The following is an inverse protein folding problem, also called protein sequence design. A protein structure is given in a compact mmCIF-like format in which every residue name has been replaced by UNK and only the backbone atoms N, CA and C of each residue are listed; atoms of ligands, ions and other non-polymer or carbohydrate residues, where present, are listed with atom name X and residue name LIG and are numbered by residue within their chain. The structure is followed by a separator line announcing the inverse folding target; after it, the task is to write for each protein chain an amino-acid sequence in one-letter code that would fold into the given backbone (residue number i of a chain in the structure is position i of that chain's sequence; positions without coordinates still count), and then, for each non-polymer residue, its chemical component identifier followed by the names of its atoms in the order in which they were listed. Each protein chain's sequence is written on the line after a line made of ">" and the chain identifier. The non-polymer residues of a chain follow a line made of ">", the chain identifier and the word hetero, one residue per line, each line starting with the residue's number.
data_IF_911290875156
#
_entry.id   IF_911290875156
#
_cell.length_a   1.000
_cell.length_b   1.000
_cell.length_c   1.000
_cell.angle_alpha   90.00
_cell.angle_beta   90.00
_cell.angle_gamma   90.00
#
_symmetry.space_group_name_H-M   'P 1'
#
loop_
_entity.id
_entity.type
_entity.pdbx_description
1 polymer ?
#
# COMPACT_ATOMS: atom_id res chain seq x y z
N UNK A 1 -33.43 15.00 -10.11
CA UNK A 1 -32.31 13.07 -9.00
C UNK A 1 -31.54 12.99 -9.18
N UNK A 2 -30.62 14.23 -8.17
CA UNK A 2 -29.16 14.26 -7.94
C UNK A 2 -28.62 12.50 -7.57
N UNK A 3 -28.44 11.72 -8.30
CA UNK A 3 -27.97 10.50 -7.72
C UNK A 3 -26.37 11.05 -7.28
N UNK A 4 -26.25 10.41 -5.65
CA UNK A 4 -25.32 11.03 -5.41
C UNK A 4 -24.87 9.22 -5.62
N UNK A 5 -23.42 10.00 -6.33
CA UNK A 5 -22.54 9.13 -7.04
C UNK A 5 -21.60 8.39 -5.76
N UNK A 6 -21.73 7.42 -4.69
CA UNK A 6 -21.36 6.67 -3.51
C UNK A 6 -19.81 6.74 -3.97
N UNK A 7 -18.82 7.68 -4.30
CA UNK A 7 -17.63 7.31 -4.75
C UNK A 7 -16.81 6.64 -3.85
N UNK A 8 -16.35 5.16 -4.43
CA UNK A 8 -15.97 4.29 -3.53
C UNK A 8 -14.62 5.34 -2.42
N UNK A 9 -13.91 5.11 -1.54
CA UNK A 9 -13.15 5.45 -0.51
C UNK A 9 -11.64 4.18 -0.47
N UNK A 10 -10.75 4.80 -1.63
CA UNK A 10 -9.52 3.78 -1.80
C UNK A 10 -8.43 4.84 -0.94
N UNK A 11 -8.21 4.06 0.21
CA UNK A 11 -7.11 4.13 1.02
C UNK A 11 -5.81 3.67 0.83
N UNK A 12 -4.48 4.01 0.01
CA UNK A 12 -3.73 3.48 -0.07
C UNK A 12 -2.35 3.96 1.02
N UNK A 13 -2.12 3.13 2.08
CA UNK A 13 -1.28 3.00 2.77
C UNK A 13 0.32 3.02 2.29
N UNK A 14 1.11 3.95 2.64
CA UNK A 14 2.88 3.93 2.22
C UNK A 14 3.38 4.04 3.62
N UNK A 15 4.75 3.58 3.31
CA UNK A 15 5.85 3.78 4.09
C UNK A 15 6.61 2.66 4.27
N UNK A 16 8.09 3.02 4.80
CA UNK A 16 9.15 1.85 4.79
C UNK A 16 9.00 1.17 6.04
N UNK A 17 9.70 -0.48 5.50
CA UNK A 17 10.20 -1.11 6.23
C UNK A 17 10.26 -1.08 7.88
N UNK A 18 9.30 -1.31 8.50
CA UNK A 18 9.01 -0.89 10.10
C UNK A 18 8.35 0.46 10.77
N UNK A 19 7.84 1.02 9.68
CA UNK A 19 6.98 2.70 9.97
C UNK A 19 5.68 2.25 10.70
N UNK A 20 5.16 0.39 10.51
CA UNK A 20 4.18 0.67 11.22
C UNK A 20 2.91 0.48 10.18
N UNK A 21 3.14 0.17 8.88
CA UNK A 21 2.28 0.72 7.95
C UNK A 21 1.35 -1.19 7.76
N UNK A 22 1.62 -2.30 8.48
CA UNK A 22 1.42 -3.47 8.32
C UNK A 22 -0.30 -2.76 9.67
N UNK A 23 0.58 -2.84 10.62
CA UNK A 23 -0.69 -2.27 12.01
C UNK A 23 -1.58 -1.45 11.79
N UNK A 24 -1.33 -0.20 10.66
CA UNK A 24 -2.29 0.38 10.20
C UNK A 24 -3.39 -0.54 8.99
N UNK A 25 -2.79 -1.17 8.15
CA UNK A 25 -3.52 -1.58 7.31
C UNK A 25 -4.62 -2.70 8.07
N UNK A 26 -4.46 -3.57 8.92
CA UNK A 26 -4.99 -4.20 10.19
C UNK A 26 -6.19 -3.68 10.60
N UNK A 27 -5.71 -2.51 11.21
CA UNK A 27 -6.97 -1.67 11.97
C UNK A 27 -7.88 -0.88 10.96
N UNK A 28 -7.64 -0.91 9.84
CA UNK A 28 -8.76 -0.42 8.77
C UNK A 28 -9.05 -1.35 8.36
N UNK A 29 -9.14 -2.56 8.04
CA UNK A 29 -9.27 -3.54 7.88
C UNK A 29 -10.42 -4.20 8.89
N UNK A 30 -10.28 -4.02 10.45
CA UNK A 30 -11.32 -4.09 10.98
C UNK A 30 -12.13 -3.73 11.33
N UNK A 31 -11.60 -2.32 11.13
CA UNK A 31 -13.04 -1.50 10.76
C UNK A 31 -14.00 -1.44 9.25
N UNK A 32 -13.50 -2.78 8.67
CA UNK A 32 -14.49 -2.74 7.86
C UNK A 32 -13.88 -2.69 6.30
N UNK A 33 -12.87 -2.20 6.24
CA UNK A 33 -11.93 -1.97 4.86
C UNK A 33 -11.64 -2.77 4.28
N UNK A 34 -12.48 -3.37 3.41
CA UNK A 34 -11.74 -4.87 2.77
C UNK A 34 -10.18 -4.51 1.85
N UNK A 35 -9.44 -5.48 2.29
CA UNK A 35 -8.04 -5.16 2.09
C UNK A 35 -7.22 -5.99 0.41
N UNK A 36 -6.77 -5.02 -0.48
CA UNK A 36 -6.08 -5.47 -1.37
C UNK A 36 -4.71 -5.70 -1.44
N UNK A 37 -3.93 -6.39 -1.35
CA UNK A 37 -2.69 -6.67 -0.77
C UNK A 37 -1.68 -6.57 -2.27
N UNK A 38 -0.93 -5.66 -2.68
CA UNK A 38 -0.05 -6.09 -3.78
C UNK A 38 0.22 -7.09 -4.50
N UNK A 39 1.82 -7.21 -3.11
CA UNK A 39 2.21 -8.91 -3.26
C UNK A 39 1.72 -10.37 -3.02
N UNK A 40 0.15 -9.83 -2.72
CA UNK A 40 -1.14 -11.09 -2.58
C UNK A 40 -0.98 -11.22 -4.17
N UNK A 41 -1.13 -9.89 -5.30
CA UNK A 41 -1.32 -10.44 -7.11
C UNK A 41 0.07 -11.18 -6.89
N UNK A 42 0.82 -11.73 -6.62
CA UNK A 42 2.01 -12.33 -7.39
C UNK A 42 1.58 -13.98 -6.78
N UNK A 43 1.45 -13.80 -5.77
CA UNK A 43 1.24 -15.09 -4.54
C UNK A 43 0.01 -15.91 -5.33
N UNK A 44 -1.17 -14.86 -5.85
CA UNK A 44 -2.34 -15.60 -5.98
C UNK A 44 -2.02 -16.27 -7.14
N UNK A 45 -0.80 -15.56 -8.26
CA UNK A 45 -0.72 -15.75 -9.76
C UNK A 45 -0.07 -17.22 -10.13
N UNK A 46 0.91 -17.18 -8.57
CA UNK A 46 1.71 -18.40 -8.52
C UNK A 46 1.12 -19.38 -8.15
N UNK A 47 -0.24 -19.20 -7.45
CA UNK A 47 -1.19 -20.53 -7.48
C UNK A 47 -1.80 -20.42 -8.16
N UNK A 48 -2.71 -19.75 -9.30
CA UNK A 48 -2.40 -20.21 -9.94
C UNK A 48 -2.38 -20.87 -11.23
N UNK A 49 -0.87 -20.69 -11.21
CA UNK A 49 0.46 -21.39 -12.15
C UNK A 49 0.63 -23.20 -11.59
N UNK A 50 0.17 -23.30 -10.23
CA UNK A 50 0.74 -24.34 -9.16
C UNK A 50 2.57 -24.05 -9.02
N UNK A 51 2.68 -23.29 -8.87
CA UNK A 51 3.90 -22.87 -8.73
C UNK A 51 4.29 -22.47 -6.65
N UNK A 52 4.91 -23.50 -6.37
CA UNK A 52 5.51 -23.60 -4.88
C UNK A 52 5.83 -22.02 -4.15
N UNK A 53 5.75 -21.52 -3.39
CA UNK A 53 5.61 -20.07 -3.13
C UNK A 53 7.27 -20.03 -2.14
N UNK A 54 7.75 -20.59 -2.76
CA UNK A 54 9.51 -20.22 -2.29
C UNK A 54 10.07 -18.84 -2.86
N UNK A 55 11.03 -18.72 -1.97
CA UNK A 55 11.84 -17.17 -2.12
C UNK A 55 12.34 -17.45 -4.11
N UNK A 56 12.46 -18.49 -4.27
CA UNK A 56 13.55 -18.22 -5.45
C UNK A 56 12.38 -18.42 -6.92
N UNK A 57 11.41 -18.84 -6.57
CA UNK A 57 10.50 -19.16 -7.61
C UNK A 57 9.54 -18.31 -7.62
N UNK A 58 9.49 -17.41 -6.34
CA UNK A 58 9.12 -15.98 -6.02
C UNK A 58 9.56 -14.94 -7.18
N UNK A 59 11.08 -15.22 -7.00
CA UNK A 59 11.95 -13.92 -8.11
C UNK A 59 11.84 -14.54 -9.60
N UNK A 60 11.89 -15.26 -9.43
CA UNK A 60 11.85 -16.15 -11.02
C UNK A 60 10.25 -16.29 -11.47
N UNK A 61 9.02 -16.00 -11.27
CA UNK A 61 7.99 -16.07 -11.34
C UNK A 61 7.60 -14.59 -11.77
N UNK A 62 8.23 -13.41 -10.69
CA UNK A 62 8.06 -12.18 -11.05
C UNK A 62 8.68 -11.58 -12.28
N UNK A 63 10.02 -12.12 -12.55
CA UNK A 63 10.67 -12.01 -13.61
C UNK A 63 10.05 -12.36 -15.03
N UNK A 64 9.52 -13.97 -14.73
CA UNK A 64 8.77 -13.92 -16.22
C UNK A 64 7.38 -13.54 -16.32
N UNK A 65 6.75 -13.30 -15.84
CA UNK A 65 5.52 -12.29 -15.74
C UNK A 65 5.68 -11.12 -15.81
N UNK A 66 6.48 -10.50 -15.57
CA UNK A 66 6.92 -8.74 -16.02
C UNK A 66 7.23 -8.85 -17.83
N UNK A 67 7.82 -9.79 -17.92
CA UNK A 67 8.63 -10.14 -19.60
C UNK A 67 7.18 -10.71 -19.98
N UNK A 68 6.34 -11.39 -19.76
CA UNK A 68 5.57 -11.53 -20.64
C UNK A 68 4.26 -10.72 -20.22
N UNK A 69 4.07 -10.56 -19.56
CA UNK A 69 2.55 -9.26 -19.28
C UNK A 69 3.03 -7.85 -18.94
N UNK A 70 4.17 -7.60 -18.82
CA UNK A 70 4.84 -6.25 -18.60
C UNK A 70 5.05 -5.67 -17.35
N UNK A 71 5.94 -4.92 -17.19
CA UNK A 71 6.10 -4.03 -16.11
C UNK A 71 4.45 -3.74 -15.37
N UNK A 72 3.73 -3.60 -15.40
CA UNK A 72 2.25 -2.93 -14.88
C UNK A 72 1.61 -3.89 -14.56
N UNK A 73 1.93 -5.79 -14.49
CA UNK A 73 0.77 -6.86 -14.51
C UNK A 73 0.38 -6.37 -12.59
N UNK A 74 1.51 -6.28 -11.88
CA UNK A 74 0.78 -5.84 -10.41
C UNK A 74 -0.39 -5.25 -10.38
N UNK A 75 -0.06 -3.67 -10.76
CA UNK A 75 -1.25 -2.91 -10.58
C UNK A 75 -1.94 -2.86 -11.84
N UNK A 76 -2.45 -3.63 -13.02
CA UNK A 76 -3.56 -4.13 -13.69
C UNK A 76 -4.52 -5.06 -12.57
N UNK A 77 -3.84 -5.81 -12.57
CA UNK A 77 -4.65 -6.79 -11.56
C UNK A 77 -5.30 -6.48 -10.25
N UNK A 78 -4.18 -5.20 -9.64
CA UNK A 78 -5.03 -4.66 -8.28
C UNK A 78 -5.91 -3.84 -8.71
N UNK A 79 -6.07 -2.91 -10.06
CA UNK A 79 -7.31 -1.87 -10.53
C UNK A 79 -8.42 -2.69 -10.70
N UNK A 80 -8.17 -4.35 -11.55
CA UNK A 80 -9.22 -5.42 -11.71
C UNK A 80 -10.08 -5.57 -10.26
N UNK A 81 -9.24 -6.21 -8.95
CA UNK A 81 -9.78 -6.25 -7.83
C UNK A 81 -10.59 -5.28 -7.36
N UNK A 82 -9.80 -3.99 -7.82
CA UNK A 82 -10.91 -2.44 -6.95
C UNK A 82 -12.23 -2.58 -7.47
N UNK A 83 -11.81 -2.80 -9.07
CA UNK A 83 -13.20 -3.01 -9.53
C UNK A 83 -14.12 -3.67 -8.92
N UNK A 84 -13.92 -5.18 -9.17
CA UNK A 84 -14.69 -6.34 -8.68
C UNK A 84 -15.30 -5.67 -7.18
N UNK A 85 -14.65 -5.14 -5.99
CA UNK A 85 -14.81 -4.86 -4.98
C UNK A 85 -16.21 -3.60 -4.69
N UNK A 86 -15.96 -2.91 -5.57
CA UNK A 86 -16.59 -2.07 -5.92
C UNK A 86 -17.93 -2.24 -6.88
N UNK A 87 -17.89 -3.15 -7.78
CA UNK A 87 -19.04 -3.84 -8.06
C UNK A 87 -20.25 -4.84 -7.29
N UNK A 88 -18.95 -5.09 -6.29
CA UNK A 88 -19.70 -5.99 -5.24
C UNK A 88 -20.59 -5.06 -3.85
N UNK A 89 -20.39 -3.67 -3.79
CA UNK A 89 -21.09 -3.04 -3.38
C UNK A 89 -20.02 -2.57 -2.26
N UNK A 90 -18.77 -2.50 -2.43
CA UNK A 90 -17.49 -2.03 -1.72
C UNK A 90 -18.10 -0.62 -1.81
N UNK A 91 -17.39 -0.01 -0.63
CA UNK A 91 -17.43 1.78 -0.73
C UNK A 91 -16.26 2.77 0.13
N UNK A 92 -15.72 1.59 0.89
CA UNK A 92 -13.87 1.48 1.07
C UNK A 92 -13.26 0.47 1.21
N UNK A 93 -11.71 0.75 0.48
CA UNK A 93 -10.97 -0.21 0.17
C UNK A 93 -9.80 0.43 0.75
N UNK A 94 -8.95 -0.44 1.21
CA UNK A 94 -7.47 0.03 2.00
C UNK A 94 -6.50 -1.02 1.06
N UNK A 95 -5.57 -0.59 0.31
CA UNK A 95 -4.42 -0.66 -0.31
C UNK A 95 -3.21 -1.33 0.64
N UNK A 96 -3.00 -2.06 0.38
CA UNK A 96 -1.74 -2.61 1.26
C UNK A 96 -0.27 -2.65 0.49
N UNK A 97 0.69 -1.97 -0.05
CA UNK A 97 1.79 -1.91 -0.88
C UNK A 97 1.89 -1.29 -1.70
N UNK A 98 1.11 -0.68 -2.11
CA UNK A 98 1.57 0.68 -3.32
C UNK A 98 3.33 1.37 -3.25
N UNK A 99 3.78 0.56 -4.11
CA UNK A 99 5.24 0.24 -4.12
C UNK A 99 6.19 1.38 -4.66
N UNK A 100 5.51 1.53 -6.27
CA UNK A 100 5.72 2.13 -7.18
C UNK A 100 5.45 3.53 -7.97
N UNK A 101 6.66 4.85 -8.13
CA UNK A 101 5.86 5.69 -8.73
C UNK A 101 4.98 5.07 -9.41
N UNK A 102 5.33 4.10 -10.96
CA UNK A 102 4.42 3.89 -12.08
C UNK A 102 2.91 3.69 -11.45
N UNK A 103 2.37 2.63 -10.17
CA UNK A 103 2.27 2.24 -9.53
C UNK A 103 0.79 3.52 -9.45
N UNK A 104 1.41 4.34 -8.32
CA UNK A 104 0.99 5.76 -7.87
C UNK A 104 0.07 6.33 -9.23
N UNK A 105 0.50 6.66 -10.08
CA UNK A 105 0.34 7.05 -11.28
C UNK A 105 -0.99 6.61 -11.99
N UNK A 106 -0.68 5.28 -12.38
CA UNK A 106 -2.21 4.52 -12.30
C UNK A 106 -3.37 4.53 -11.58
N UNK A 107 -3.24 4.78 -10.19
CA UNK A 107 -4.48 4.61 -9.86
C UNK A 107 -4.99 5.97 -9.49
N UNK A 108 -3.86 7.03 -9.69
CA UNK A 108 -4.95 8.53 -9.49
C UNK A 108 -5.24 8.43 -10.48
N UNK A 109 -4.79 7.90 -12.29
CA UNK A 109 -5.55 8.36 -13.42
C UNK A 109 -6.78 7.38 -13.25
N UNK A 110 -6.93 5.85 -12.78
CA UNK A 110 -7.98 4.92 -13.06
C UNK A 110 -9.39 5.68 -12.12
N UNK A 111 -8.55 6.17 -10.80
CA UNK A 111 -9.74 6.34 -9.80
C UNK A 111 -9.85 8.04 -9.51
N UNK A 112 -10.03 8.86 -10.39
CA UNK A 112 -10.04 10.46 -10.15
C UNK A 112 -10.58 10.44 -8.94
N UNK A 113 -9.84 11.24 -8.02
CA UNK A 113 -10.36 11.80 -6.67
C UNK A 113 -11.24 10.95 -5.70
N UNK A 114 -10.98 9.27 -5.92
CA UNK A 114 -11.37 8.73 -5.17
C UNK A 114 -9.81 8.12 -4.35
N UNK A 115 -8.84 8.14 -4.70
CA UNK A 115 -7.43 7.38 -4.26
C UNK A 115 -7.10 8.46 -3.04
N UNK A 116 -7.00 8.33 -1.84
CA UNK A 116 -6.08 9.28 -1.03
C UNK A 116 -4.76 8.68 -0.27
N UNK A 117 -3.58 8.71 -0.67
CA UNK A 117 -2.27 8.28 -0.21
C UNK A 117 -2.00 8.75 1.47
N UNK A 118 -2.15 7.46 2.45
CA UNK A 118 -1.72 8.05 3.48
C UNK A 118 0.27 7.86 3.66
N UNK A 119 0.88 8.40 3.76
CA UNK A 119 2.14 7.85 4.78
C UNK A 119 2.42 7.97 5.84
N UNK A 120 2.59 6.42 6.22
CA UNK A 120 3.11 5.84 8.04
C UNK A 120 4.98 6.29 7.77
N UNK A 121 5.14 7.33 8.32
CA UNK A 121 6.56 7.59 8.45
C UNK A 121 6.91 7.40 9.96
N UNK A 122 7.94 7.00 10.53
CA UNK A 122 8.37 6.80 11.56
C UNK A 122 10.42 6.91 11.71
N UNK A 123 10.65 7.46 12.70
CA UNK A 123 12.01 8.08 12.79
C UNK A 123 13.10 6.88 12.61
N UNK A 124 14.19 6.89 12.63
CA UNK A 124 14.66 5.79 11.42
C UNK A 124 15.82 4.65 12.27
N UNK A 125 15.95 5.67 13.67
CA UNK A 125 15.98 4.60 15.14
C UNK A 125 15.03 3.93 15.28
N UNK A 126 13.74 4.46 15.43
CA UNK A 126 12.81 3.74 15.70
C UNK A 126 12.31 2.13 15.10
N UNK A 127 12.52 2.52 13.85
CA UNK A 127 12.53 1.56 12.34
C UNK A 127 13.28 0.39 13.15
N UNK A 128 14.71 0.98 13.05
CA UNK A 128 15.46 -0.13 13.38
C UNK A 128 15.61 -1.24 14.77
N UNK A 129 15.00 -0.59 15.83
CA UNK A 129 14.29 -1.22 16.86
C UNK A 129 13.49 -2.07 16.52
N UNK A 130 12.53 -1.84 15.99
CA UNK A 130 11.09 -2.34 15.53
C UNK A 130 11.39 -3.63 15.06
N UNK A 131 12.01 -3.28 13.90
CA UNK A 131 12.78 -4.33 12.81
C UNK A 131 13.79 -5.49 13.61
N UNK A 132 14.91 -4.94 14.33
CA UNK A 132 15.40 -6.27 15.01
C UNK A 132 14.08 -7.18 15.91
N UNK A 133 13.15 -6.47 16.91
CA UNK A 133 12.29 -7.46 17.58
C UNK A 133 11.29 -7.96 16.74
N UNK A 134 11.59 -8.06 15.59
CA UNK A 134 10.10 -8.63 14.39
C UNK A 134 10.33 -10.43 15.29
N UNK A 135 9.76 -10.85 15.29
CA UNK A 135 9.63 -12.50 15.48
C UNK A 135 9.87 -13.38 14.41
N UNK A 136 9.12 -12.42 12.93
CA UNK A 136 9.90 -13.17 11.89
C UNK A 136 10.45 -12.25 10.92
N UNK A 137 11.46 -12.60 10.34
CA UNK A 137 12.89 -12.01 9.63
C UNK A 137 13.31 -10.64 10.29
N UNK A 138 13.99 -10.90 12.13
CA UNK A 138 14.77 -9.78 12.06
C UNK A 138 15.77 -9.24 11.25
N UNK A 139 16.05 -8.23 11.40
CA UNK A 139 17.00 -7.35 10.71
C UNK A 139 17.55 -6.29 11.56
N UNK A 140 19.39 -6.80 11.11
CA UNK A 140 19.89 -5.49 11.90
C UNK A 140 20.17 -4.37 10.85
N UNK A 141 20.52 -3.53 12.00
CA UNK A 141 20.54 -1.44 10.96
C UNK A 141 20.93 -1.92 9.83
N UNK A 142 22.02 -2.49 9.37
CA UNK A 142 22.76 -2.49 8.09
C UNK A 142 21.91 -3.40 6.90
N UNK A 143 20.87 -4.22 7.63
CA UNK A 143 20.27 -4.73 6.75
C UNK A 143 19.18 -4.01 6.47
N UNK A 144 18.16 -3.07 7.16
CA UNK A 144 17.22 -2.29 7.13
C UNK A 144 17.96 -1.13 6.01
N UNK A 145 18.97 -0.45 6.26
CA UNK A 145 19.86 0.00 5.40
C UNK A 145 19.80 -0.39 4.07
N UNK A 146 20.24 -1.38 3.53
CA UNK A 146 20.25 -1.88 2.28
C UNK A 146 19.33 -1.94 1.88
N UNK A 147 18.21 -2.77 2.49
CA UNK A 147 16.72 -2.40 2.26
C UNK A 147 16.32 -1.29 1.77
N UNK A 148 15.90 -0.01 2.76
CA UNK A 148 15.61 0.88 2.51
C UNK A 148 15.86 1.87 1.12
N UNK A 149 17.53 1.76 0.83
CA UNK A 149 18.01 1.84 -0.36
C UNK A 149 17.79 0.88 -1.63
N UNK A 150 17.71 -0.06 -1.64
CA UNK A 150 16.86 -1.04 -2.59
C UNK A 150 15.74 -0.74 -2.93
N UNK A 151 14.60 -0.20 -2.08
CA UNK A 151 13.24 -0.39 -2.23
C UNK A 151 12.90 1.46 -2.67
N UNK A 152 13.97 2.22 -2.50
CA UNK A 152 14.02 3.71 -2.88
C UNK A 152 14.58 3.80 -4.27
N UNK A 153 15.52 3.11 -4.86
CA UNK A 153 16.11 2.73 -5.69
C UNK A 153 15.78 2.33 -7.16
N UNK A 154 14.97 0.75 -6.37
CA UNK A 154 14.76 -0.36 -7.58
C UNK A 154 13.56 -0.22 -8.02
N UNK A 155 12.19 0.27 -6.00
CA UNK A 155 10.91 0.58 -6.23
C UNK A 155 10.67 1.70 -6.84
N UNK A 156 11.21 3.04 -6.89
CA UNK A 156 10.99 4.31 -6.80
C UNK A 156 10.14 4.61 -5.23
N UNK A 157 10.20 4.00 -4.23
CA UNK A 157 8.85 3.95 -3.29
C UNK A 157 8.94 5.40 -2.58
N UNK A 158 10.27 6.18 -2.38
CA UNK A 158 10.13 7.70 -2.39
C UNK A 158 9.42 8.47 -2.88
N UNK A 159 8.87 8.06 -3.90
CA UNK A 159 8.03 9.01 -4.77
C UNK A 159 6.78 9.44 -4.24
N UNK A 160 5.63 7.83 -3.70
CA UNK A 160 4.53 7.97 -3.13
C UNK A 160 4.24 8.15 -1.95
N UNK A 161 5.60 8.07 -0.86
CA UNK A 161 5.56 8.64 0.33
C UNK A 161 5.82 9.91 0.27
N UNK A 162 6.74 10.69 -0.93
CA UNK A 162 7.14 12.12 -0.64
C UNK A 162 5.93 13.18 -0.99
N UNK A 163 5.18 12.52 -1.59
CA UNK A 163 3.69 13.12 -2.57
C UNK A 163 2.37 12.59 -1.41
N UNK A 164 2.51 11.60 -0.69
CA UNK A 164 1.27 11.76 -0.08
C UNK A 164 0.65 12.46 0.41
N UNK A 165 -0.72 12.38 0.18
CA UNK A 165 -1.85 13.52 0.70
C UNK A 165 -1.98 13.20 1.78
N UNK A 166 -1.39 12.40 3.01
CA UNK A 166 -1.31 13.14 4.51
C UNK A 166 -0.29 12.17 4.63
N UNK A 167 -0.29 12.69 5.64
CA UNK A 167 1.54 11.90 6.54
C UNK A 167 1.19 11.65 7.91
N UNK A 168 1.08 10.43 8.63
CA UNK A 168 0.97 10.04 10.28
C UNK A 168 2.50 9.61 10.51
N UNK A 169 2.71 10.48 11.33
CA UNK A 169 4.39 9.83 12.11
C UNK A 169 3.82 9.02 13.37
N UNK A 170 4.61 8.12 13.07
CA UNK A 170 4.16 6.98 14.10
C UNK A 170 5.41 6.68 14.63
N UNK A 171 5.80 7.57 16.05
CA UNK A 171 6.93 7.50 16.96
C UNK A 171 6.20 7.03 18.22
N UNK A 172 4.90 7.18 18.37
CA UNK A 172 4.20 6.91 19.76
C UNK A 172 3.76 5.10 19.63
N UNK A 173 2.84 4.65 20.70
CA UNK A 173 1.90 3.94 21.35
C UNK A 173 0.87 2.99 19.44
N UNK A 174 0.91 1.85 19.32
CA UNK A 174 -0.46 1.41 19.03
C UNK A 174 -1.59 2.01 18.62
N UNK A 175 -2.12 2.53 20.08
CA UNK A 175 -3.23 3.18 20.32
C UNK A 175 -3.21 4.42 19.31
N UNK A 176 -2.06 5.36 19.67
CA UNK A 176 -2.12 6.85 19.17
C UNK A 176 -1.90 6.27 17.64
N UNK A 177 -1.14 5.40 16.98
CA UNK A 177 -1.50 5.21 15.46
C UNK A 177 -2.81 5.19 15.24
N UNK A 178 -3.19 4.25 16.24
CA UNK A 178 -4.93 4.26 15.84
C UNK A 178 -5.64 5.35 15.38
N UNK A 179 -6.02 6.29 16.62
CA UNK A 179 -6.35 7.85 16.51
C UNK A 179 -5.58 8.54 15.48
N UNK A 180 -4.47 8.50 15.38
CA UNK A 180 -4.18 9.24 14.00
C UNK A 180 -5.11 8.60 12.47
N UNK A 181 -4.93 7.93 12.88
CA UNK A 181 -5.20 6.77 11.11
C UNK A 181 -6.98 7.63 11.46
N UNK A 182 -7.74 7.18 12.65
CA UNK A 182 -8.88 7.82 12.82
C UNK A 182 -9.03 8.84 12.19
N UNK A 183 -8.59 9.87 12.67
CA UNK A 183 -8.36 11.59 12.37
C UNK A 183 -8.21 11.74 10.53
N UNK A 184 -7.03 10.98 10.32
CA UNK A 184 -6.57 11.08 8.75
C UNK A 184 -7.47 10.83 8.06
N UNK A 185 -8.12 9.40 8.51
CA UNK A 185 -9.47 8.90 7.94
C UNK A 185 -10.84 9.47 7.89
N UNK A 186 -11.06 10.18 8.74
CA UNK A 186 -12.35 10.99 8.95
C UNK A 186 -12.45 12.57 8.04
N UNK A 187 -11.28 13.31 7.81
CA UNK A 187 -10.79 14.48 7.69
C UNK A 187 -10.27 14.20 6.08
N UNK A 188 -10.65 13.11 5.67
CA UNK A 188 -9.94 12.99 4.11
C UNK A 188 -10.18 13.35 2.95
N UNK A 189 -10.33 14.34 2.57
CA UNK A 189 -10.84 15.37 1.24
C UNK A 189 -10.28 14.24 0.18
N UNK A 190 -11.42 13.86 -0.49
CA UNK A 190 -11.04 13.01 -1.75
C UNK A 190 -11.47 14.23 -2.98
N UNK A 191 -10.10 14.96 -3.27
CA UNK A 191 -10.23 16.44 -4.43
C UNK A 191 -10.47 15.49 -5.74
N UNK A 192 -10.97 15.69 -6.78
CA UNK A 192 -10.97 15.64 -8.13
C UNK A 192 -10.51 16.25 -9.16
N UNK A 193 -9.85 17.63 -8.46
CA UNK A 193 -8.94 18.52 -9.51
C UNK A 193 -8.73 19.35 -8.16
N UNK A 194 -7.06 20.13 -8.54
CA UNK A 194 -6.68 21.19 -7.26
C UNK A 194 -7.98 21.61 -6.82
N UNK A 195 -8.54 22.76 -7.87
CA UNK A 195 -9.63 23.52 -7.69
C UNK A 195 -10.68 22.99 -6.94
N UNK A 196 -10.88 21.63 -6.40
CA UNK A 196 -12.07 21.39 -5.45
C UNK A 196 -11.73 21.58 -3.73
N UNK A 197 -10.24 21.19 -3.92
CA UNK A 197 -9.46 21.28 -2.46
C UNK A 197 -9.55 22.62 -1.97
#
# INVERSE_FOLDING_TARGET
>A
MSTSEHSCKIIALVGLAGSGKSSAVEYLTEKGFPKIYFGGVIYKAMDEAGIEKTWDNQQQFREEIRRREGKDFVIKRVIKNIHDLINAGQNKIVLDGLYTWSEYKFLKHEFPGQVVVIAIVTPKYLRYQRMAKRIERPMQPHEVDQRDWSEIENLEKGGPIAIADYFIINDGSLEQLHQKIDAATHDVHFCKSPEQC
#
